data_IF_691573566051
#
_entry.id   IF_691573566051
#
_cell.length_a   1.000
_cell.length_b   1.000
_cell.length_c   1.000
_cell.angle_alpha   90.00
_cell.angle_beta   90.00
_cell.angle_gamma   90.00
#
_symmetry.space_group_name_H-M   'P 1'
#
loop_
_entity.id
_entity.type
_entity.pdbx_description
1 polymer ?
#
# COMPACT_ATOMS: atom_id res chain seq x y z
N UNK A 1 2.94 13.33 19.61
CA UNK A 1 2.96 14.26 18.63
C UNK A 1 1.85 13.97 17.33
N UNK A 2 1.21 14.97 17.23
CA UNK A 2 0.13 14.46 16.22
C UNK A 2 0.88 14.54 14.91
N UNK A 3 -0.06 13.20 14.11
CA UNK A 3 0.50 12.64 13.10
C UNK A 3 0.15 13.62 11.99
N UNK A 4 -1.10 14.04 12.25
CA UNK A 4 -1.52 15.22 11.44
C UNK A 4 -0.50 16.62 11.52
N UNK A 5 -0.09 17.05 12.02
CA UNK A 5 1.01 17.46 12.05
C UNK A 5 2.33 17.62 11.59
N UNK A 6 2.76 16.62 11.24
CA UNK A 6 4.42 15.97 10.63
C UNK A 6 3.65 16.03 9.06
N UNK A 7 2.30 15.52 8.89
CA UNK A 7 1.58 15.63 7.54
C UNK A 7 1.74 16.87 7.25
N UNK A 8 0.76 17.65 7.78
CA UNK A 8 1.13 18.99 7.36
C UNK A 8 2.56 19.62 7.26
N UNK A 9 3.58 19.62 7.72
CA UNK A 9 4.99 19.63 7.42
C UNK A 9 5.31 19.37 6.17
N UNK A 10 5.16 17.84 5.84
CA UNK A 10 5.42 17.34 4.52
C UNK A 10 4.73 18.12 3.33
N UNK A 11 3.25 18.33 3.52
CA UNK A 11 2.70 19.19 2.69
C UNK A 11 3.09 20.28 2.42
N UNK A 12 3.50 21.13 3.66
CA UNK A 12 3.94 22.71 3.31
C UNK A 12 5.24 22.49 2.14
N UNK A 13 5.91 21.36 3.02
CA UNK A 13 7.44 21.34 1.63
C UNK A 13 7.19 20.46 1.01
N UNK A 14 6.38 20.05 0.60
CA UNK A 14 6.58 19.47 -1.19
C UNK A 14 5.30 20.50 -2.02
N UNK A 15 4.63 20.98 -1.14
CA UNK A 15 3.97 22.39 -2.27
C UNK A 15 2.74 21.61 -2.11
N UNK A 16 2.40 20.56 -1.50
CA UNK A 16 1.08 19.65 -2.10
C UNK A 16 0.05 19.62 -1.18
N UNK A 17 -1.14 18.96 -1.61
CA UNK A 17 -2.15 18.37 -0.55
C UNK A 17 -2.25 17.26 -0.80
N UNK A 18 -2.93 16.81 -0.11
CA UNK A 18 -3.54 15.02 -0.15
C UNK A 18 -3.99 14.73 -1.12
N UNK A 19 -4.59 16.01 -2.35
CA UNK A 19 -5.85 15.65 -3.03
C UNK A 19 -4.88 16.03 -4.50
N UNK A 20 -4.11 16.39 -4.19
CA UNK A 20 -2.91 17.24 -5.34
C UNK A 20 -1.70 16.21 -5.65
N UNK A 21 -1.54 15.46 -4.49
CA UNK A 21 -0.43 15.04 -4.50
C UNK A 21 -0.18 13.71 -5.62
N UNK A 22 -1.06 13.03 -5.88
CA UNK A 22 -1.26 12.04 -7.26
C UNK A 22 -0.96 12.34 -8.55
N UNK A 23 -1.58 13.63 -8.56
CA UNK A 23 -1.34 14.32 -10.19
C UNK A 23 -0.35 15.03 -10.31
N UNK A 24 0.31 15.56 -9.09
CA UNK A 24 1.63 16.06 -8.70
C UNK A 24 2.67 15.83 -8.71
N UNK A 25 2.89 14.38 -8.02
CA UNK A 25 4.05 13.96 -7.29
C UNK A 25 5.28 13.35 -8.55
N UNK A 26 4.95 13.52 -9.84
CA UNK A 26 5.40 12.97 -10.36
C UNK A 26 6.23 11.56 -10.37
N UNK A 27 7.42 11.34 -10.52
CA UNK A 27 8.17 9.72 -10.26
C UNK A 27 8.22 9.86 -8.53
N UNK A 28 8.08 10.68 -7.79
CA UNK A 28 8.53 10.61 -5.94
C UNK A 28 9.06 10.49 -5.72
N UNK A 29 10.33 10.03 -6.46
CA UNK A 29 12.25 10.03 -6.07
C UNK A 29 12.38 11.16 -5.03
N UNK A 30 12.08 12.14 -4.83
CA UNK A 30 12.18 13.15 -4.58
C UNK A 30 11.53 13.21 -2.67
N UNK A 31 10.22 12.17 -2.69
CA UNK A 31 10.16 11.80 -0.79
C UNK A 31 11.07 11.45 -0.26
N UNK A 32 11.89 11.32 -0.51
CA UNK A 32 13.04 10.64 0.37
C UNK A 32 13.97 11.24 0.91
N UNK A 33 14.19 13.11 -0.03
CA UNK A 33 14.95 13.87 0.53
C UNK A 33 14.09 14.87 1.84
N UNK A 34 12.71 14.42 1.79
CA UNK A 34 12.23 15.19 2.84
C UNK A 34 12.72 15.00 4.49
N UNK A 35 12.97 16.28 5.22
CA UNK A 35 14.44 16.16 6.24
C UNK A 35 13.67 16.23 7.43
N UNK A 36 12.20 15.85 7.65
CA UNK A 36 11.06 15.65 8.27
C UNK A 36 10.77 13.76 8.85
N UNK A 37 11.18 12.96 7.79
CA UNK A 37 10.96 11.59 7.80
C UNK A 37 11.18 10.89 9.44
N UNK A 38 12.16 11.54 10.57
CA UNK A 38 11.97 10.39 11.91
C UNK A 38 10.93 11.07 12.71
N UNK A 39 10.67 12.47 12.43
CA UNK A 39 9.45 12.75 13.40
C UNK A 39 8.07 12.36 12.26
N UNK A 40 8.06 12.13 11.36
CA UNK A 40 6.39 11.43 10.93
C UNK A 40 6.89 9.98 11.23
N UNK A 41 7.50 9.33 11.03
CA UNK A 41 7.65 7.84 11.17
C UNK A 41 7.06 7.77 13.24
N UNK A 42 7.98 8.71 13.91
CA UNK A 42 7.57 8.24 15.40
C UNK A 42 6.09 8.77 15.67
N UNK A 43 5.37 9.61 14.90
CA UNK A 43 4.08 10.20 15.01
C UNK A 43 3.24 9.11 14.50
N UNK A 44 3.62 8.42 13.37
CA UNK A 44 2.65 7.42 12.56
C UNK A 44 2.78 6.29 14.01
N UNK A 45 4.06 5.26 14.71
CA UNK A 45 4.20 4.97 15.54
C UNK A 45 2.75 5.27 16.50
N UNK A 46 3.18 6.48 17.49
CA UNK A 46 2.60 6.71 18.29
C UNK A 46 0.61 6.30 17.79
N UNK A 47 0.43 7.35 16.21
CA UNK A 47 -1.31 6.92 15.92
C UNK A 47 -1.54 5.48 15.62
N UNK A 48 -0.05 4.28 15.52
CA UNK A 48 -0.85 3.09 15.53
C UNK A 48 -1.30 2.30 16.76
N UNK A 49 -0.64 2.25 18.10
CA UNK A 49 -0.28 2.41 18.99
C UNK A 49 -2.07 3.07 19.15
N UNK A 50 -2.29 4.24 19.26
CA UNK A 50 -4.08 4.56 19.38
C UNK A 50 -5.24 3.90 18.80
N UNK A 51 -4.62 3.40 17.23
CA UNK A 51 -5.87 2.13 16.85
C UNK A 51 -6.06 1.19 17.21
N UNK A 52 -5.07 0.60 18.02
CA UNK A 52 -5.10 -0.51 18.55
C UNK A 52 -6.25 0.14 20.14
N UNK A 53 -5.95 0.67 20.69
CA UNK A 53 -6.74 1.02 21.76
C UNK A 53 -8.33 1.43 21.40
N UNK A 54 -8.53 1.89 20.16
CA UNK A 54 -10.12 2.41 19.44
C UNK A 54 -9.52 2.92 18.06
N UNK A 55 -10.42 1.98 17.16
CA UNK A 55 -10.26 2.37 16.08
C UNK A 55 -11.21 4.11 15.02
N UNK A 56 -10.07 5.19 15.07
CA UNK A 56 -10.58 6.06 14.36
C UNK A 56 -10.63 6.24 12.92
N UNK A 57 -10.89 6.31 12.39
CA UNK A 57 -11.51 6.76 10.97
C UNK A 57 -10.42 7.91 10.57
N UNK A 58 -10.30 9.05 10.99
CA UNK A 58 -9.35 10.35 10.39
C UNK A 58 -8.39 9.89 10.64
N UNK A 59 -7.55 9.34 11.81
CA UNK A 59 -5.88 8.85 12.43
C UNK A 59 -5.81 7.40 11.32
N UNK A 60 -6.94 7.06 10.93
CA UNK A 60 -6.77 6.15 9.90
C UNK A 60 -6.30 6.72 8.23
N UNK A 61 -7.00 7.74 8.45
CA UNK A 61 -6.81 8.27 6.87
C UNK A 61 -5.60 9.08 6.78
N UNK A 62 -4.70 9.71 7.80
CA UNK A 62 -3.37 9.87 8.02
C UNK A 62 -2.79 9.11 8.16
N UNK A 63 -2.96 7.55 8.55
CA UNK A 63 -1.76 6.96 7.68
C UNK A 63 -2.03 6.29 6.80
N UNK A 64 -3.02 6.24 5.91
CA UNK A 64 -2.94 6.04 4.90
C UNK A 64 -2.48 7.18 3.66
N UNK A 65 -2.24 8.26 4.21
CA UNK A 65 -1.57 9.05 3.72
C UNK A 65 -0.19 9.07 4.24
N UNK A 66 0.36 8.76 4.80
CA UNK A 66 1.43 8.69 5.54
C UNK A 66 2.28 7.70 4.45
N UNK A 67 1.25 6.43 4.72
CA UNK A 67 1.84 5.56 3.96
C UNK A 67 1.96 5.41 2.97
N UNK A 68 1.00 5.89 1.38
CA UNK A 68 1.31 6.64 0.30
C UNK A 68 2.94 7.33 0.36
N UNK A 69 3.40 8.44 1.17
CA UNK A 69 4.16 9.32 1.26
C UNK A 69 5.67 8.37 1.23
N UNK A 70 5.38 7.32 1.83
CA UNK A 70 6.44 6.73 2.38
C UNK A 70 6.39 5.88 1.06
N UNK A 71 6.45 5.92 0.04
CA UNK A 71 6.60 4.85 -1.21
C UNK A 71 7.56 3.98 -0.98
N UNK A 72 8.89 4.97 -1.11
CA UNK A 72 10.53 3.70 -1.24
C UNK A 72 10.89 2.81 -0.14
N UNK A 73 10.50 3.86 1.06
CA UNK A 73 11.42 3.02 1.97
C UNK A 73 10.19 2.12 2.62
N UNK A 74 9.34 1.86 2.41
CA UNK A 74 8.34 1.02 3.43
C UNK A 74 8.21 0.95 4.69
N UNK A 75 8.75 1.99 5.59
CA UNK A 75 8.80 2.07 7.05
C UNK A 75 7.38 2.02 7.64
N UNK A 76 6.53 2.75 7.31
CA UNK A 76 5.17 2.79 7.52
C UNK A 76 4.34 1.74 7.33
N UNK A 77 4.74 0.72 6.31
CA UNK A 77 4.11 -0.37 5.99
C UNK A 77 4.80 -1.38 6.82
N UNK A 78 6.28 -1.46 7.47
CA UNK A 78 6.32 -2.50 8.11
C UNK A 78 6.07 -2.03 9.80
N UNK A 79 6.03 -0.71 10.12
CA UNK A 79 5.36 -0.70 11.10
C UNK A 79 3.56 -1.01 11.34
N UNK A 80 2.99 -1.41 10.49
CA UNK A 80 1.65 -1.33 10.16
C UNK A 80 1.43 -2.73 10.68
N UNK A 81 2.82 -3.55 9.43
CA UNK A 81 2.55 -5.34 9.59
C UNK A 81 3.25 -5.04 11.64
N UNK A 82 4.13 -4.75 11.91
CA UNK A 82 4.43 -5.05 13.51
C UNK A 82 3.42 -4.43 14.29
N UNK A 83 2.94 -3.84 14.19
CA UNK A 83 2.40 -2.90 15.53
C UNK A 83 0.73 -2.49 15.66
N UNK A 84 0.15 -2.69 14.14
CA UNK A 84 -1.53 -3.07 14.27
C UNK A 84 -2.16 -4.54 14.53
N UNK A 85 -2.55 -4.45 15.68
CA UNK A 85 -3.23 -5.58 16.09
C UNK A 85 -4.09 -6.43 15.32
N UNK A 86 -5.03 -5.13 14.72
CA UNK A 86 -5.97 -5.73 13.65
C UNK A 86 -6.20 -4.83 12.26
N UNK A 87 -5.54 -5.78 11.50
CA UNK A 87 -5.43 -4.98 10.07
C UNK A 87 -6.40 -4.64 9.22
N UNK A 88 -7.72 -5.32 9.05
CA UNK A 88 -8.91 -5.46 8.82
C UNK A 88 -9.46 -3.93 8.01
N UNK A 89 -9.52 -3.27 9.31
CA UNK A 89 -10.25 -1.93 9.06
C UNK A 89 -9.39 -0.94 8.38
N UNK A 90 -8.37 -0.91 8.35
CA UNK A 90 -7.23 -0.46 8.19
C UNK A 90 -6.77 -0.60 6.69
N UNK A 91 -6.59 -1.90 6.27
CA UNK A 91 -6.82 -2.36 5.13
C UNK A 91 -7.66 -1.94 3.80
N UNK A 92 -8.75 -1.83 4.44
CA UNK A 92 -9.84 -1.79 3.63
C UNK A 92 -9.92 -0.35 3.60
N UNK A 93 -9.68 0.69 3.95
CA UNK A 93 -9.32 2.03 4.22
C UNK A 93 -8.21 2.12 3.06
N UNK A 94 -7.41 1.43 3.19
CA UNK A 94 -5.90 1.47 2.18
C UNK A 94 -6.06 1.44 0.86
N UNK A 95 -7.16 0.57 0.71
CA UNK A 95 -7.22 -0.47 -0.54
C UNK A 95 -8.15 0.24 -1.49
N UNK A 96 -9.10 1.25 -0.74
CA UNK A 96 -10.00 2.75 -1.57
C UNK A 96 -9.17 3.75 -1.07
N UNK A 97 -8.34 4.08 -1.18
CA UNK A 97 -7.46 5.08 -1.71
C UNK A 97 -7.16 5.88 -2.97
N UNK A 98 -7.54 6.90 -2.93
CA UNK A 98 -7.31 7.43 -4.46
C UNK A 98 -5.95 7.68 -4.93
N UNK A 99 -5.02 7.57 -3.94
CA UNK A 99 -3.24 7.34 -4.43
C UNK A 99 -2.90 5.94 -4.35
N UNK A 100 -2.29 5.85 -5.86
CA UNK A 100 -1.98 4.07 -6.13
C UNK A 100 -0.69 4.00 -4.97
N UNK A 101 0.05 4.62 -4.20
CA UNK A 101 0.96 4.27 -3.27
C UNK A 101 0.35 3.93 -2.43
N UNK A 102 -0.79 4.01 -1.62
CA UNK A 102 -1.01 3.17 -0.14
C UNK A 102 -1.58 2.01 -1.23
N UNK A 103 -2.49 1.98 -2.14
CA UNK A 103 -3.03 0.49 -2.74
C UNK A 103 -2.29 -0.74 -2.79
N UNK A 104 -0.92 0.11 -3.61
CA UNK A 104 0.09 -1.20 -3.55
C UNK A 104 0.65 -1.86 -2.49
N UNK A 105 1.18 -1.03 -1.65
CA UNK A 105 1.56 -0.83 -0.38
C UNK A 105 0.22 -1.81 0.50
N UNK A 106 -0.85 -1.65 0.60
CA UNK A 106 -2.32 -2.31 1.33
C UNK A 106 -2.33 -4.12 0.37
N UNK A 107 -1.90 -4.16 -0.79
CA UNK A 107 -1.85 -5.18 -1.43
C UNK A 107 -0.63 -6.13 -0.90
N UNK A 108 0.36 -5.54 -0.77
CA UNK A 108 1.41 -5.88 -0.35
C UNK A 108 1.40 -6.63 1.00
N UNK A 109 0.67 -5.66 2.21
CA UNK A 109 0.43 -5.70 3.46
C UNK A 109 -0.54 -7.16 3.51
N UNK A 110 -1.37 -7.65 2.99
CA UNK A 110 -2.20 -8.59 2.74
C UNK A 110 -1.40 -9.88 2.06
N UNK A 111 -0.54 -9.90 1.37
CA UNK A 111 0.63 -10.86 0.85
C UNK A 111 1.03 -11.30 2.47
N UNK A 112 1.20 -10.42 3.04
CA UNK A 112 2.75 -10.25 4.21
C UNK A 112 1.97 -11.12 5.54
N UNK A 113 0.69 -10.53 5.85
CA UNK A 113 -0.27 -10.46 7.15
C UNK A 113 -1.49 -11.62 7.23
N UNK A 114 -2.06 -12.54 8.02
CA UNK A 114 -3.22 -12.79 8.37
C UNK A 114 -4.09 -11.33 8.13
N UNK A 115 -4.66 -11.60 7.26
CA UNK A 115 -6.22 -10.67 6.89
C UNK A 115 -7.44 -11.28 6.59
N UNK A 116 -8.27 -11.35 7.67
CA UNK A 116 -9.73 -11.52 7.03
C UNK A 116 -9.86 -10.94 5.19
N UNK A 117 -10.24 -12.36 4.25
CA UNK A 117 -10.76 -12.06 3.25
C UNK A 117 -9.39 -11.83 2.29
N UNK A 118 -8.30 -12.26 2.65
CA UNK A 118 -7.60 -11.23 1.69
C UNK A 118 -7.17 -12.00 0.41
N UNK A 119 -7.08 -13.16 0.02
CA UNK A 119 -7.34 -13.56 -1.00
C UNK A 119 -8.45 -12.63 -2.13
N UNK A 120 -9.64 -12.83 -1.37
CA UNK A 120 -10.94 -12.00 -2.01
C UNK A 120 -10.14 -10.58 -2.41
N UNK A 121 -9.82 -9.98 -1.59
CA UNK A 121 -9.61 -8.25 -1.59
C UNK A 121 -8.47 -8.38 -2.44
N UNK A 122 -7.07 -9.23 -2.42
CA UNK A 122 -6.05 -9.04 -3.84
C UNK A 122 -7.08 -9.26 -5.31
N UNK A 123 -7.56 -10.51 -5.18
CA UNK A 123 -8.21 -10.72 -6.45
C UNK A 123 -9.07 -9.54 -6.84
N UNK A 124 -9.93 -8.48 -5.89
CA UNK A 124 -10.74 -7.34 -6.59
C UNK A 124 -9.63 -6.50 -6.99
N UNK A 125 -8.05 -6.17 -6.45
CA UNK A 125 -7.19 -4.98 -6.58
C UNK A 125 -6.98 -5.74 -8.19
N UNK A 126 -6.31 -6.91 -8.61
CA UNK A 126 -6.03 -7.37 -9.94
C UNK A 126 -7.21 -7.38 -10.89
N UNK A 127 -8.09 -7.44 -10.84
CA UNK A 127 -9.44 -7.51 -11.58
C UNK A 127 -9.86 -5.54 -11.68
N UNK A 128 -9.98 -5.11 -10.59
CA UNK A 128 -10.42 -3.52 -10.83
C UNK A 128 -9.92 -2.38 -10.78
N UNK A 129 -8.32 -2.66 -10.16
CA UNK A 129 -7.66 -1.35 -10.07
C UNK A 129 -7.08 -1.18 -11.53
N UNK A 130 -7.16 0.46 -11.48
CA UNK A 130 -6.92 1.21 -13.00
C UNK A 130 -5.12 1.18 -13.29
N UNK A 131 -4.29 1.10 -11.73
CA UNK A 131 -3.10 0.99 -12.33
C UNK A 131 -2.47 -0.16 -12.29
N UNK A 132 -1.36 -0.15 -13.22
CA UNK A 132 -1.07 -1.81 -13.50
C UNK A 132 0.25 -1.81 -12.21
N UNK A 133 0.73 -0.94 -11.52
CA UNK A 133 1.42 -1.93 -10.78
C UNK A 133 1.19 -2.18 -9.67
N UNK A 134 -0.12 -1.41 -9.05
CA UNK A 134 -0.82 -2.17 -7.93
C UNK A 134 -1.26 -3.17 -8.30
N UNK A 135 -2.20 -3.63 -9.66
CA UNK A 135 -2.59 -4.84 -9.89
C UNK A 135 -0.86 -6.45 -10.03
N UNK A 136 -0.05 -5.89 -10.23
CA UNK A 136 1.21 -6.22 -9.86
C UNK A 136 1.49 -6.59 -9.34
N UNK A 137 1.51 -5.88 -7.91
CA UNK A 137 1.57 -6.01 -6.21
C UNK A 137 0.67 -6.83 -5.87
N UNK A 138 -0.83 -7.12 -6.41
CA UNK A 138 -1.83 -7.74 -5.78
C UNK A 138 -1.49 -9.17 -6.44
N UNK A 139 -0.95 -9.53 -7.38
CA UNK A 139 -0.57 -10.42 -8.47
C UNK A 139 0.40 -11.51 -7.71
N UNK A 140 1.13 -10.31 -7.23
CA UNK A 140 2.57 -11.04 -6.41
C UNK A 140 2.17 -11.55 -5.09
N UNK A 141 1.44 -10.64 -4.07
CA UNK A 141 0.74 -11.26 -2.93
C UNK A 141 -0.41 -12.16 -3.09
N UNK A 142 -1.16 -11.98 -4.15
CA UNK A 142 -1.97 -13.33 -4.26
C UNK A 142 -1.10 -14.57 -4.13
N UNK A 143 0.20 -14.79 -5.55
CA UNK A 143 0.96 -16.13 -5.37
C UNK A 143 1.64 -16.67 -4.37
N UNK A 144 1.51 -15.45 -3.09
CA UNK A 144 1.78 -16.00 -1.85
C UNK A 144 0.91 -16.53 -1.01
N UNK A 145 -0.15 -15.87 -1.12
CA UNK A 145 -1.23 -15.92 -0.18
C UNK A 145 -2.00 -17.75 -0.64
N UNK A 146 -2.47 -17.74 -2.12
CA UNK A 146 -2.87 -18.53 -2.57
C UNK A 146 -2.04 -18.96 -4.12
N UNK A 147 -1.39 -19.28 -4.45
CA UNK A 147 -0.75 -19.74 -5.65
C UNK A 147 -1.78 -20.50 -6.80
N UNK A 148 -2.35 -21.31 -6.15
CA UNK A 148 -3.55 -21.69 -7.45
C UNK A 148 -4.37 -20.76 -7.86
N UNK A 149 -4.94 -19.64 -7.42
CA UNK A 149 -5.65 -18.47 -7.61
C UNK A 149 -4.81 -17.58 -8.43
N UNK A 150 -3.64 -17.54 -8.10
CA UNK A 150 -2.76 -16.61 -8.66
C UNK A 150 -2.38 -16.82 -10.46
N UNK A 151 -2.54 -18.09 -10.46
CA UNK A 151 -1.75 -18.59 -11.64
C UNK A 151 -3.32 -18.58 -12.51
N UNK A 152 -4.58 -18.61 -11.66
CA UNK A 152 -5.27 -18.79 -12.47
C UNK A 152 -5.62 -17.15 -13.43
N UNK A 153 -4.97 -16.04 -12.38
CA UNK A 153 -5.14 -14.95 -13.12
C UNK A 153 -4.00 -14.34 -14.00
N UNK A 154 -2.58 -15.40 -13.90
CA UNK A 154 -1.14 -14.96 -14.19
C UNK A 154 -1.23 -15.52 -16.05
N UNK A 155 -2.36 -16.73 -15.97
CA UNK A 155 -2.79 -17.02 -17.35
C UNK A 155 -3.24 -15.82 -18.45
N UNK A 156 -4.09 -14.92 -17.43
CA UNK A 156 -4.60 -13.53 -18.31
C UNK A 156 -3.84 -13.10 -18.81
N UNK A 157 -2.49 -12.31 -18.08
CA UNK A 157 -1.26 -11.56 -18.58
C UNK A 157 -0.34 -11.92 -19.43
N UNK A 158 -0.29 -13.28 -19.22
CA UNK A 158 1.11 -13.70 -20.13
C UNK A 158 1.18 -12.74 -21.82
N UNK A 159 -0.34 -11.82 -21.91
CA UNK A 159 -0.28 -11.47 -22.98
C UNK A 159 -0.54 -10.01 -23.03
N UNK A 160 -0.26 -9.06 -21.58
CA UNK A 160 -0.85 -8.22 -21.10
C UNK A 160 0.70 -7.09 -22.03
N UNK A 161 0.11 -5.68 -22.23
CA UNK A 161 0.94 -4.88 -23.05
C UNK A 161 2.02 -4.30 -21.90
N UNK A 162 1.59 -4.20 -20.49
CA UNK A 162 2.48 -4.12 -19.08
C UNK A 162 3.81 -5.16 -19.85
N UNK A 163 4.82 -4.37 -19.34
CA UNK A 163 5.81 -5.92 -19.51
C UNK A 163 5.79 -6.24 -17.99
N UNK A 164 5.90 -5.27 -17.34
CA UNK A 164 6.11 -6.07 -16.04
C UNK A 164 5.40 -6.95 -15.36
N UNK A 165 3.82 -6.95 -15.56
CA UNK A 165 2.89 -7.45 -15.36
C UNK A 165 2.56 -8.65 -15.91
N UNK A 166 3.37 -8.68 -17.50
CA UNK A 166 3.69 -10.05 -18.30
C UNK A 166 4.80 -10.63 -17.80
N UNK A 167 5.90 -10.36 -17.10
CA UNK A 167 7.13 -10.74 -16.30
C UNK A 167 6.23 -11.53 -15.64
N UNK A 168 6.14 -10.99 -14.30
CA UNK A 168 5.19 -11.71 -13.16
C UNK A 168 4.28 -12.52 -13.67
N UNK A 169 2.77 -12.61 -14.53
CA UNK A 169 2.59 -13.45 -14.70
C UNK A 169 3.37 -14.92 -15.08
N UNK A 170 4.62 -14.99 -16.07
CA UNK A 170 5.30 -16.07 -16.66
C UNK A 170 6.21 -16.06 -15.49
N UNK A 171 6.71 -15.54 -14.33
CA UNK A 171 7.24 -16.25 -13.33
C UNK A 171 6.37 -16.97 -12.59
N UNK A 172 5.19 -16.68 -12.03
CA UNK A 172 4.12 -17.16 -11.73
C UNK A 172 4.05 -18.81 -12.20
N UNK A 173 3.71 -18.52 -13.48
CA UNK A 173 3.51 -19.83 -14.57
C UNK A 173 4.81 -20.48 -14.52
N UNK A 174 5.87 -20.23 -14.20
CA UNK A 174 7.11 -21.13 -14.20
C UNK A 174 7.75 -21.70 -12.65
N UNK A 175 6.58 -21.04 -11.89
CA UNK A 175 6.96 -21.72 -10.50
C UNK A 175 6.53 -22.95 -10.18
N UNK A 176 6.80 -24.01 -9.90
CA UNK A 176 6.73 -25.29 -9.06
C UNK A 176 6.16 -25.16 -7.78
N UNK A 177 4.80 -25.74 -7.89
CA UNK A 177 3.97 -25.65 -6.44
C UNK A 177 4.73 -26.97 -5.63
#
# INVERSE_FOLDING_TARGET
MLLQTELAKFWSWAGMTPETYNEERGLGEWETAYPGWDALYKAAVEALEQLNTGFNHDLAQQLVYALAIDNEQQVILQKVEELLESKLRFVKKAINSDQPQARWQAAELLGRSEVEDREKLLANLINRDADKYVKRRALMSLSKVNHATALEFAKGFVKDPDPFLKLVAKEIIKQKV
#
